data_IF_273861806242
#
_entry.id   IF_273861806242
#
_cell.length_a   1.000
_cell.length_b   1.000
_cell.length_c   1.000
_cell.angle_alpha   90.00
_cell.angle_beta   90.00
_cell.angle_gamma   90.00
#
_symmetry.space_group_name_H-M   'P 1'
#
loop_
_entity.id
_entity.type
_entity.pdbx_description
1 polymer ?
#
# COMPACT_ATOMS: atom_id res chain seq x y z
N UNK A 1 -6.36 9.27 5.35
CA UNK A 1 -5.80 8.80 4.26
C UNK A 1 -5.54 7.96 4.16
N UNK A 2 -5.44 6.08 3.84
CA UNK A 2 -4.78 4.64 3.97
C UNK A 2 -4.45 4.62 2.34
N UNK A 3 -2.61 4.41 3.16
CA UNK A 3 -2.25 3.93 1.52
C UNK A 3 -1.42 2.73 1.67
N UNK A 4 -1.55 2.04 0.60
CA UNK A 4 -1.53 0.61 0.62
C UNK A 4 0.45 0.34 -0.37
N UNK A 5 1.16 -0.30 0.41
CA UNK A 5 2.27 -0.31 -0.03
C UNK A 5 2.30 -1.84 -0.37
N UNK A 6 3.30 -2.45 -1.51
CA UNK A 6 3.59 -3.90 -2.45
C UNK A 6 4.77 -3.57 -1.97
N UNK A 7 5.45 -4.29 -1.12
CA UNK A 7 6.62 -5.00 -0.47
C UNK A 7 6.57 -6.45 -1.22
N UNK A 8 7.85 -6.40 -2.01
CA UNK A 8 8.70 -7.46 -2.39
C UNK A 8 9.77 -7.87 -1.82
N UNK A 9 10.06 -9.07 -1.89
CA UNK A 9 11.57 -9.74 -1.92
C UNK A 9 12.41 -10.25 -2.80
N UNK A 10 13.38 -9.67 -3.12
CA UNK A 10 14.27 -9.83 -4.35
C UNK A 10 15.72 -10.51 -3.45
N UNK A 11 16.29 -10.92 -4.68
CA UNK A 11 17.27 -11.35 -4.38
C UNK A 11 18.40 -10.68 -3.20
N UNK A 12 18.52 -9.59 -3.07
CA UNK A 12 19.45 -8.73 -3.07
C UNK A 12 18.18 -7.48 -2.18
N UNK A 13 17.45 -7.44 -2.57
CA UNK A 13 16.93 -6.01 -1.91
C UNK A 13 15.38 -6.20 -2.06
N UNK A 14 14.83 -5.51 -0.78
CA UNK A 14 13.00 -5.43 -0.66
C UNK A 14 12.81 -4.36 -1.57
N UNK A 15 11.93 -4.53 -2.68
CA UNK A 15 11.19 -3.29 -3.15
C UNK A 15 9.86 -3.23 -2.63
N UNK A 16 9.56 -1.73 -2.73
CA UNK A 16 8.37 -0.85 -1.88
C UNK A 16 7.78 -0.11 -3.08
N UNK A 17 6.43 -0.03 -3.08
CA UNK A 17 5.64 0.94 -3.67
C UNK A 17 4.45 1.08 -3.32
N UNK A 18 4.34 2.12 -3.28
CA UNK A 18 2.94 3.07 -2.50
C UNK A 18 2.03 3.09 -4.19
N UNK A 19 1.09 2.19 -3.55
CA UNK A 19 -0.19 1.94 -5.13
C UNK A 19 -1.09 3.06 -5.39
N UNK A 20 -1.30 3.77 -4.45
CA UNK A 20 -1.96 5.14 -4.92
C UNK A 20 -1.19 6.09 -5.64
N UNK A 21 0.16 6.25 -5.10
CA UNK A 21 1.14 7.84 -5.29
C UNK A 21 2.56 6.87 -6.53
N UNK A 22 2.06 5.54 -6.67
CA UNK A 22 3.28 5.42 -7.98
C UNK A 22 5.01 6.01 -7.05
N UNK A 23 4.92 5.43 -6.12
CA UNK A 23 6.22 6.27 -5.57
C UNK A 23 6.85 5.10 -5.07
N UNK A 24 7.82 4.30 -5.92
CA UNK A 24 8.72 3.39 -5.01
C UNK A 24 10.47 3.79 -4.30
N UNK A 25 10.28 2.43 -3.64
CA UNK A 25 11.67 2.66 -2.87
C UNK A 25 12.38 1.12 -2.32
N UNK A 26 13.25 1.17 -1.76
CA UNK A 26 14.01 -0.44 -1.26
C UNK A 26 14.79 -0.05 0.18
N UNK A 27 14.77 -1.31 0.40
CA UNK A 27 16.03 -1.68 0.92
C UNK A 27 16.64 -3.04 1.37
N UNK A 28 17.80 -2.93 2.36
CA UNK A 28 18.30 -4.33 2.38
C UNK A 28 17.27 -5.45 3.76
N UNK A 29 16.75 -4.75 4.15
CA UNK A 29 15.93 -5.55 5.05
C UNK A 29 14.14 -4.91 4.90
N UNK A 30 13.35 -5.75 5.79
CA UNK A 30 11.70 -5.69 5.13
C UNK A 30 11.57 -3.86 6.17
N UNK A 31 12.08 -3.90 7.25
CA UNK A 31 12.11 -2.96 7.96
C UNK A 31 12.85 -1.41 7.13
N UNK A 32 13.87 -1.87 6.93
CA UNK A 32 14.12 -0.92 5.73
C UNK A 32 13.28 -0.09 4.71
N UNK A 33 13.01 -1.26 4.37
CA UNK A 33 12.23 -0.85 2.30
C UNK A 33 11.01 -0.15 3.44
N UNK A 34 10.33 -0.41 4.85
CA UNK A 34 9.01 0.07 5.22
C UNK A 34 9.96 1.56 5.46
N UNK A 35 10.65 1.86 6.12
CA UNK A 35 11.08 3.20 6.23
C UNK A 35 11.72 4.26 5.34
N UNK A 36 12.33 3.38 4.42
CA UNK A 36 12.32 4.13 2.73
C UNK A 36 11.46 4.43 2.60
N UNK A 37 10.74 3.74 2.32
CA UNK A 37 8.75 4.09 1.58
C UNK A 37 8.15 5.66 2.14
N UNK A 38 8.10 5.01 3.46
CA UNK A 38 7.45 5.99 4.30
C UNK A 38 8.35 7.43 4.05
N UNK A 39 9.46 7.65 3.91
CA UNK A 39 9.85 9.01 3.92
C UNK A 39 10.02 9.23 2.26
N UNK A 40 10.27 8.34 1.41
CA UNK A 40 10.14 8.30 -0.29
C UNK A 40 8.28 8.99 -0.22
N UNK A 41 7.29 8.84 0.58
CA UNK A 41 6.46 9.52 0.30
C UNK A 41 5.84 10.46 0.78
N UNK A 42 6.43 10.99 2.31
CA UNK A 42 6.61 12.00 2.49
C UNK A 42 7.17 13.21 1.72
N UNK A 43 8.37 12.88 1.05
CA UNK A 43 9.17 14.13 0.45
C UNK A 43 8.36 14.20 -0.96
N UNK A 44 7.72 13.06 -1.62
CA UNK A 44 7.11 13.15 -2.68
C UNK A 44 5.45 14.61 -2.36
N UNK A 45 4.97 13.98 -1.37
CA UNK A 45 3.87 14.51 -0.87
C UNK A 45 4.08 16.20 -0.56
N UNK A 46 5.50 16.44 0.27
CA UNK A 46 5.91 17.48 0.22
C UNK A 46 5.93 18.41 -0.92
N UNK A 47 6.94 18.08 -1.84
CA UNK A 47 7.13 18.50 -3.20
C UNK A 47 6.03 18.40 -4.09
N UNK A 48 4.91 17.86 -3.75
CA UNK A 48 3.69 17.98 -4.64
C UNK A 48 2.88 19.34 -3.95
N UNK A 49 2.69 19.73 -2.79
CA UNK A 49 2.06 20.42 -2.04
C UNK A 49 2.36 21.52 -2.19
N UNK A 50 3.72 21.81 -2.24
CA UNK A 50 4.60 22.79 -2.12
C UNK A 50 4.75 23.64 -3.53
N UNK A 51 4.65 22.64 -4.58
CA UNK A 51 4.24 23.11 -5.72
C UNK A 51 2.46 23.39 -6.44
N UNK A 52 1.86 23.17 -5.68
CA UNK A 52 0.70 23.34 -5.79
C UNK A 52 -0.41 21.96 -6.69
N UNK A 53 0.22 21.18 -7.00
CA UNK A 53 -0.07 20.27 -8.42
C UNK A 53 -0.37 19.08 -7.85
N UNK A 54 -1.74 19.44 -6.29
CA UNK A 54 -2.48 18.19 -5.46
C UNK A 54 -3.33 17.46 -6.29
N UNK A 55 -3.97 18.17 -7.24
CA UNK A 55 -4.80 17.55 -8.46
C UNK A 55 -4.73 16.88 -9.66
N UNK A 56 -3.38 17.30 -9.85
CA UNK A 56 -2.67 16.38 -11.11
C UNK A 56 -1.87 15.20 -10.25
N UNK A 57 -1.56 15.54 -9.20
CA UNK A 57 -0.58 14.40 -8.52
C UNK A 57 -0.69 13.22 -7.59
N UNK A 58 -2.05 13.86 -6.99
CA UNK A 58 -2.40 12.72 -5.64
C UNK A 58 -4.56 12.56 -5.91
N UNK A 59 -4.42 11.52 -6.30
CA UNK A 59 -4.00 10.18 -6.43
C UNK A 59 -3.19 10.01 -8.20
N UNK A 60 -1.66 9.36 -7.96
CA UNK A 60 -1.04 9.22 -9.32
C UNK A 60 -1.15 7.55 -8.96
N UNK A 61 -2.21 6.66 -9.18
CA UNK A 61 -1.89 5.36 -9.24
C UNK A 61 -0.66 4.53 -9.83
N UNK A 62 -0.42 3.16 -9.26
CA UNK A 62 0.56 2.75 -9.93
C UNK A 62 -0.20 1.73 -11.32
N UNK A 63 0.78 1.07 -12.15
CA UNK A 63 0.12 0.23 -12.68
C UNK A 63 -1.04 -0.96 -12.28
N UNK A 64 -1.76 -1.32 -13.37
CA UNK A 64 -2.87 -2.45 -12.48
C UNK A 64 -2.60 -3.14 -12.58
N UNK A 65 -1.41 -4.11 -13.02
CA UNK A 65 -0.63 -4.99 -12.88
C UNK A 65 0.28 -5.45 -11.29
N UNK A 66 0.25 -4.30 -10.92
CA UNK A 66 0.71 -3.83 -9.50
C UNK A 66 -0.20 -4.14 -8.16
N UNK A 67 -1.16 -3.61 -8.50
CA UNK A 67 -2.38 -3.64 -7.87
C UNK A 67 -3.16 -5.14 -7.71
N UNK A 68 -2.98 -5.61 -8.99
CA UNK A 68 -3.59 -7.22 -8.96
C UNK A 68 -3.05 -7.83 -8.45
N UNK A 69 -1.45 -7.62 -8.29
CA UNK A 69 -0.40 -8.42 -7.44
C UNK A 69 -0.83 -8.34 -5.79
N UNK A 70 -1.21 -7.45 -5.61
CA UNK A 70 -1.55 -6.70 -3.90
C UNK A 70 -2.71 -7.43 -3.79
N UNK A 71 -3.67 -7.39 -4.56
CA UNK A 71 -4.79 -7.91 -4.14
C UNK A 71 -4.65 -9.78 -4.25
N UNK A 72 -3.58 -10.42 -4.83
CA UNK A 72 -3.34 -11.60 -4.59
C UNK A 72 -2.84 -12.45 -3.57
N UNK A 73 -1.80 -11.22 -3.39
CA UNK A 73 -1.30 -11.12 -2.01
C UNK A 73 -2.02 -11.14 -0.11
N UNK A 74 -2.83 -10.14 -0.41
CA UNK A 74 -3.80 -9.98 0.51
C UNK A 74 -4.85 -11.41 0.11
N UNK A 75 -5.07 -11.73 -0.53
CA UNK A 75 -6.10 -12.85 -0.46
C UNK A 75 -5.69 -14.32 0.12
N UNK A 76 -4.16 -14.35 -1.14
CA UNK A 76 -3.40 -15.35 0.46
C UNK A 76 -3.55 -15.23 1.74
N UNK A 77 -3.27 -14.34 2.12
CA UNK A 77 -3.28 -14.00 3.72
C UNK A 77 -4.44 -14.37 4.63
N UNK A 78 -5.96 -13.88 3.66
CA UNK A 78 -7.22 -14.00 4.16
C UNK A 78 -7.41 -15.53 4.34
N UNK A 79 -6.99 -16.31 3.51
CA UNK A 79 -7.07 -17.68 3.46
C UNK A 79 -6.19 -18.24 4.32
N UNK A 80 -5.21 -17.68 5.06
CA UNK A 80 -4.26 -18.57 5.92
C UNK A 80 -4.73 -18.01 7.18
N UNK A 81 -5.42 -16.75 7.14
CA UNK A 81 -6.07 -16.16 8.38
C UNK A 81 -7.34 -16.90 8.92
N UNK A 82 -7.80 -17.66 8.21
CA UNK A 82 -9.11 -17.75 7.75
C UNK A 82 -8.90 -19.48 8.18
N UNK A 83 -8.11 -20.41 7.57
CA UNK A 83 -7.69 -21.49 7.60
C UNK A 83 -7.22 -21.80 9.33
N UNK A 84 -6.59 -21.19 9.79
CA UNK A 84 -5.96 -21.22 10.99
C UNK A 84 -6.63 -20.37 12.69
N UNK A 85 -7.98 -19.82 11.95
CA UNK A 85 -8.97 -19.17 13.16
C UNK A 85 -8.39 -17.72 13.95
N UNK A 86 -6.84 -17.60 13.16
CA UNK A 86 -5.88 -16.44 13.68
C UNK A 86 -6.23 -15.28 12.73
N UNK A 87 -5.87 -13.59 13.45
CA UNK A 87 -6.48 -12.61 13.23
C UNK A 87 -7.63 -12.11 12.67
N UNK A 88 -9.18 -12.93 13.22
CA UNK A 88 -9.95 -12.46 12.33
C UNK A 88 -10.77 -11.22 13.41
N UNK A 89 -10.81 -10.61 12.43
CA UNK A 89 -11.47 -8.98 12.99
C UNK A 89 -12.78 -8.79 11.82
N UNK A 90 -13.87 -8.45 12.83
CA UNK A 90 -15.31 -8.19 12.37
C UNK A 90 -15.06 -6.80 12.61
N UNK A 91 -15.21 -6.21 11.13
CA UNK A 91 -15.94 -4.60 11.20
C UNK A 91 -17.35 -4.77 11.14
N UNK A 92 -18.27 -4.14 11.24
CA UNK A 92 -19.57 -4.16 11.23
C UNK A 92 -19.94 -2.36 10.86
N UNK A 93 -20.31 -2.50 9.83
CA UNK A 93 -20.95 -1.22 8.82
C UNK A 93 -22.42 -1.17 9.37
N UNK A 94 -22.69 -0.09 10.22
CA UNK A 94 -24.67 0.03 10.35
C UNK A 94 -25.05 0.49 8.74
N UNK A 95 -25.36 -0.46 8.61
CA UNK A 95 -26.30 -0.21 7.30
C UNK A 95 -27.66 0.23 7.63
N UNK A 96 -27.98 1.39 7.67
CA UNK A 96 -29.58 1.78 7.95
C UNK A 96 -30.29 1.55 6.72
N UNK A 97 -30.79 1.21 6.45
CA UNK A 97 -31.86 0.78 5.23
C UNK A 97 -32.94 1.84 5.42
N UNK A 98 -33.03 2.19 4.96
CA UNK A 98 -34.23 3.40 4.60
C UNK A 98 -35.22 2.75 3.21
N UNK A 99 -35.67 2.13 3.58
CA UNK A 99 -36.93 1.50 2.86
C UNK A 99 -38.16 1.92 2.62
#
# INVERSE_FOLDING_TARGET
>A
MVLHCLIEKGEKYYSAICLELNVASQGKTLKEAEANIKEAVDLYLECVIEAGDEKEFIPRPAPRELWLRFFEIEEKRMRKAVEKKKNLQFEFENVISTA
#
